data_IF_648803507222
#
_entry.id   IF_648803507222
#
_cell.length_a   1.000
_cell.length_b   1.000
_cell.length_c   1.000
_cell.angle_alpha   90.00
_cell.angle_beta   90.00
_cell.angle_gamma   90.00
#
_symmetry.space_group_name_H-M   'P 1'
#
loop_
_entity.id
_entity.type
_entity.pdbx_description
1 polymer ?
#
# COMPACT_ATOMS: atom_id res chain seq x y z
N UNK A 1 -39.94 -72.69 -44.81
CA UNK A 1 -39.28 -70.40 -45.45
C UNK A 1 -40.03 -69.56 -44.59
N UNK A 2 -41.46 -69.61 -43.97
CA UNK A 2 -41.79 -68.64 -43.04
C UNK A 2 -40.93 -68.57 -41.94
N UNK A 3 -41.17 -69.61 -41.40
CA UNK A 3 -40.21 -69.85 -39.80
C UNK A 3 -38.80 -68.93 -39.84
N UNK A 4 -37.85 -69.00 -40.59
CA UNK A 4 -37.16 -68.30 -41.08
C UNK A 4 -37.14 -66.67 -41.38
N UNK A 5 -38.30 -66.54 -41.99
CA UNK A 5 -38.91 -64.78 -42.11
C UNK A 5 -38.98 -64.02 -41.13
N UNK A 6 -39.94 -65.09 -40.30
CA UNK A 6 -40.37 -64.69 -38.93
C UNK A 6 -39.53 -64.32 -37.93
N UNK A 7 -38.19 -64.99 -37.99
CA UNK A 7 -37.43 -65.14 -36.85
C UNK A 7 -36.32 -63.70 -37.47
N UNK A 8 -36.17 -64.05 -38.81
CA UNK A 8 -35.58 -62.32 -39.20
C UNK A 8 -36.16 -61.21 -39.03
N UNK A 9 -37.55 -61.27 -39.35
CA UNK A 9 -38.53 -59.70 -38.91
C UNK A 9 -38.34 -59.50 -37.42
N UNK A 10 -38.12 -60.57 -36.52
CA UNK A 10 -38.33 -60.58 -35.45
C UNK A 10 -37.02 -60.10 -34.82
N UNK A 11 -35.74 -60.39 -35.17
CA UNK A 11 -34.27 -59.76 -35.30
C UNK A 11 -34.39 -58.39 -35.72
N UNK A 12 -35.09 -58.12 -36.52
CA UNK A 12 -35.16 -56.46 -37.53
C UNK A 12 -35.45 -55.40 -36.20
N UNK A 13 -36.66 -55.88 -35.47
CA UNK A 13 -37.54 -55.47 -34.78
C UNK A 13 -37.05 -55.41 -33.21
N UNK A 14 -36.12 -56.14 -33.04
CA UNK A 14 -35.58 -56.11 -31.57
C UNK A 14 -34.26 -55.41 -31.95
N UNK A 15 -33.76 -55.09 -32.86
CA UNK A 15 -32.82 -54.29 -33.27
C UNK A 15 -32.87 -52.39 -33.42
N UNK A 16 -34.22 -52.37 -33.87
CA UNK A 16 -34.96 -51.09 -34.42
C UNK A 16 -35.58 -50.79 -33.18
N UNK A 17 -35.60 -51.55 -31.73
CA UNK A 17 -35.70 -51.13 -30.48
C UNK A 17 -34.44 -50.88 -29.58
N UNK A 18 -33.27 -51.53 -29.96
CA UNK A 18 -32.44 -51.07 -29.23
C UNK A 18 -31.61 -50.09 -29.72
N UNK A 19 -31.44 -49.72 -31.06
CA UNK A 19 -31.78 -48.52 -31.39
C UNK A 19 -32.13 -47.15 -31.32
N UNK A 20 -33.36 -47.46 -30.80
CA UNK A 20 -34.48 -46.05 -29.58
C UNK A 20 -34.25 -46.11 -28.52
N UNK A 21 -33.94 -47.32 -27.56
CA UNK A 21 -33.47 -47.88 -26.37
C UNK A 21 -31.72 -46.57 -26.28
N UNK A 22 -30.96 -46.94 -28.11
CA UNK A 22 -29.78 -46.43 -27.35
C UNK A 22 -29.83 -44.81 -27.48
N UNK A 23 -30.18 -44.10 -28.72
CA UNK A 23 -30.82 -42.62 -28.82
C UNK A 23 -31.43 -41.94 -27.62
N UNK A 24 -32.52 -42.91 -26.84
CA UNK A 24 -33.06 -42.12 -25.70
C UNK A 24 -31.89 -42.26 -24.78
N UNK A 25 -30.90 -43.28 -24.35
CA UNK A 25 -30.01 -42.72 -23.59
C UNK A 25 -28.71 -41.61 -24.03
N UNK A 26 -28.69 -41.48 -25.00
CA UNK A 26 -27.53 -40.36 -25.51
C UNK A 26 -28.26 -39.22 -25.55
N UNK A 27 -30.13 -39.40 -25.57
CA UNK A 27 -30.33 -37.42 -25.40
C UNK A 27 -30.15 -37.44 -23.78
N UNK A 28 -30.65 -38.61 -23.45
CA UNK A 28 -30.23 -38.12 -21.59
C UNK A 28 -28.94 -38.32 -20.95
N UNK A 29 -28.31 -38.99 -21.76
CA UNK A 29 -26.67 -38.82 -21.38
C UNK A 29 -26.35 -37.12 -21.75
N UNK A 30 -26.60 -36.89 -22.71
CA UNK A 30 -26.42 -35.01 -23.08
C UNK A 30 -26.84 -34.35 -22.38
N UNK A 31 -28.21 -34.41 -21.97
CA UNK A 31 -28.97 -33.55 -20.86
C UNK A 31 -28.27 -33.58 -19.53
N UNK A 32 -27.30 -34.46 -19.28
CA UNK A 32 -26.83 -34.43 -17.61
C UNK A 32 -25.94 -34.06 -17.76
N UNK A 33 -25.05 -34.57 -18.97
CA UNK A 33 -23.82 -33.45 -19.41
C UNK A 33 -24.07 -31.92 -19.39
N UNK A 34 -25.18 -31.24 -19.95
CA UNK A 34 -25.57 -29.68 -20.11
C UNK A 34 -25.64 -29.42 -19.00
N UNK A 35 -26.56 -29.71 -17.70
CA UNK A 35 -26.90 -29.44 -16.54
C UNK A 35 -25.78 -29.46 -15.34
N UNK A 36 -24.70 -30.19 -15.79
CA UNK A 36 -23.64 -30.74 -15.33
C UNK A 36 -22.47 -29.35 -15.67
N UNK A 37 -22.24 -29.41 -16.71
CA UNK A 37 -21.73 -28.16 -17.59
C UNK A 37 -22.33 -26.78 -16.75
N UNK A 38 -23.64 -26.80 -16.79
CA UNK A 38 -24.34 -25.57 -16.19
C UNK A 38 -23.64 -25.14 -14.72
N UNK A 39 -23.96 -26.02 -14.13
CA UNK A 39 -23.46 -26.45 -12.44
C UNK A 39 -22.00 -25.87 -12.32
N UNK A 40 -21.27 -26.34 -13.07
CA UNK A 40 -19.81 -25.91 -12.71
C UNK A 40 -19.70 -24.78 -13.22
N UNK A 41 -20.16 -23.92 -14.17
CA UNK A 41 -20.06 -23.19 -14.53
C UNK A 41 -20.53 -21.97 -13.37
N UNK A 42 -22.07 -21.97 -12.64
CA UNK A 42 -22.63 -21.30 -11.71
C UNK A 42 -21.28 -21.69 -10.29
N UNK A 43 -20.90 -23.20 -10.42
CA UNK A 43 -19.63 -23.11 -9.13
C UNK A 43 -18.49 -22.02 -9.78
N UNK A 44 -18.01 -22.19 -10.66
CA UNK A 44 -16.89 -21.25 -11.03
C UNK A 44 -17.50 -20.01 -11.31
N UNK A 45 -18.52 -19.43 -11.37
CA UNK A 45 -19.03 -18.11 -11.00
C UNK A 45 -19.12 -17.59 -9.54
N UNK A 46 -19.33 -18.70 -8.52
CA UNK A 46 -19.50 -18.71 -7.03
C UNK A 46 -18.37 -18.53 -6.67
N UNK A 47 -16.94 -19.02 -7.27
CA UNK A 47 -15.65 -19.03 -6.74
C UNK A 47 -15.21 -17.52 -7.05
N UNK A 48 -15.59 -16.72 -8.51
CA UNK A 48 -15.29 -15.40 -8.45
C UNK A 48 -15.87 -14.14 -7.86
N UNK A 49 -14.86 -13.30 -7.20
CA UNK A 49 -15.51 -12.17 -6.62
C UNK A 49 -15.98 -11.34 -7.99
N UNK A 50 -17.11 -10.83 -7.75
CA UNK A 50 -17.82 -9.82 -8.56
C UNK A 50 -17.35 -8.48 -8.17
N UNK A 51 -17.18 -7.97 -9.35
CA UNK A 51 -16.96 -6.71 -9.63
C UNK A 51 -17.85 -5.39 -9.59
N UNK A 52 -17.18 -4.65 -8.43
CA UNK A 52 -18.19 -3.48 -8.60
C UNK A 52 -18.29 -2.63 -9.41
N UNK A 53 -19.00 -2.80 -10.13
CA UNK A 53 -18.77 -1.35 -11.75
C UNK A 53 -19.29 0.02 -10.99
N UNK A 54 -18.88 1.42 -11.57
CA UNK A 54 -19.13 2.80 -11.19
C UNK A 54 -17.87 3.68 -10.27
N UNK A 55 -17.94 4.07 -9.71
CA UNK A 55 -16.82 5.15 -8.85
C UNK A 55 -17.49 5.48 -7.78
N UNK A 56 -18.36 6.60 -7.27
CA UNK A 56 -19.07 6.82 -6.07
C UNK A 56 -20.17 6.56 -6.39
N UNK A 57 -21.34 5.91 -7.58
CA UNK A 57 -22.10 5.12 -7.33
C UNK A 57 -21.61 4.03 -7.45
N UNK A 58 -21.55 3.12 -7.11
CA UNK A 58 -21.34 1.27 -7.15
C UNK A 58 -22.64 0.41 -7.40
N UNK A 59 -22.22 -0.22 -8.62
CA UNK A 59 -23.58 -1.23 -8.40
C UNK A 59 -22.78 -2.50 -9.00
N UNK A 60 -23.30 -3.90 -8.04
CA UNK A 60 -22.61 -5.21 -8.38
C UNK A 60 -24.03 -6.39 -8.80
N UNK A 61 -23.97 -6.91 -9.57
CA UNK A 61 -24.79 -8.09 -9.82
C UNK A 61 -23.91 -9.61 -9.76
N UNK A 62 -23.87 -9.83 -8.69
CA UNK A 62 -23.99 -11.12 -8.26
C UNK A 62 -25.08 -12.17 -7.86
N UNK A 63 -25.30 -13.75 -9.00
CA UNK A 63 -26.26 -14.29 -8.47
C UNK A 63 -26.25 -15.36 -6.96
N UNK A 64 -24.63 -15.02 -6.38
CA UNK A 64 -24.02 -15.57 -5.67
C UNK A 64 -24.34 -15.20 -4.64
N UNK A 65 -23.96 -13.96 -3.95
CA UNK A 65 -24.17 -12.94 -3.06
C UNK A 65 -25.25 -12.79 -2.02
N UNK A 66 -26.24 -12.46 -2.32
CA UNK A 66 -27.28 -12.19 -1.39
C UNK A 66 -28.45 -11.99 -2.38
N UNK A 67 -29.59 -12.93 -2.31
CA UNK A 67 -31.12 -12.04 -2.95
C UNK A 67 -31.75 -10.90 -2.27
N UNK A 68 -31.38 -11.48 -1.11
CA UNK A 68 -31.70 -9.89 -0.26
C UNK A 68 -30.94 -9.69 1.03
N UNK A 69 -30.49 -8.15 1.10
CA UNK A 69 -29.79 -8.28 2.15
C UNK A 69 -30.40 -8.35 3.64
N UNK A 70 -29.63 -8.90 4.48
CA UNK A 70 -30.19 -8.50 5.36
C UNK A 70 -28.64 -8.14 6.78
N UNK A 71 -29.20 -7.88 7.73
CA UNK A 71 -27.94 -7.44 8.76
C UNK A 71 -26.95 -8.73 8.90
N UNK A 72 -25.68 -7.77 8.78
CA UNK A 72 -24.92 -8.75 9.16
C UNK A 72 -23.84 -9.49 8.04
N UNK A 73 -24.86 -9.37 6.58
CA UNK A 73 -23.93 -9.73 5.54
C UNK A 73 -22.66 -9.14 5.12
N UNK A 74 -21.58 -9.94 4.83
CA UNK A 74 -20.35 -9.55 4.51
C UNK A 74 -20.39 -9.99 2.41
N UNK A 75 -19.83 -9.11 2.26
CA UNK A 75 -19.92 -9.13 0.46
C UNK A 75 -18.21 -8.39 0.35
N UNK A 76 -18.10 -9.54 -0.63
CA UNK A 76 -16.23 -9.14 -1.30
C UNK A 76 -16.48 -8.90 -2.47
N UNK A 77 -16.14 -8.02 -3.28
CA UNK A 77 -15.97 -7.37 -4.08
C UNK A 77 -14.93 -6.57 -4.88
N UNK A 78 -14.40 -6.70 -6.00
CA UNK A 78 -13.37 -5.76 -6.74
C UNK A 78 -13.76 -4.71 -7.21
N UNK A 79 -13.09 -3.86 -6.90
CA UNK A 79 -13.69 -2.03 -7.15
C UNK A 79 -13.13 -1.65 -8.55
N UNK A 80 -13.94 -0.99 -9.57
CA UNK A 80 -13.40 -0.91 -10.80
C UNK A 80 -13.01 0.44 -11.28
N UNK A 81 -13.38 1.22 -10.30
CA UNK A 81 -12.47 2.47 -10.54
C UNK A 81 -12.52 3.26 -8.95
N UNK A 82 -11.06 3.76 -8.51
CA UNK A 82 -11.19 4.96 -7.33
C UNK A 82 -12.23 6.21 -7.09
N UNK A 83 -12.75 6.08 -5.87
CA UNK A 83 -13.70 7.11 -5.45
C UNK A 83 -12.80 8.56 -5.86
N UNK A 84 -13.35 9.37 -5.81
CA UNK A 84 -12.70 10.93 -5.77
C UNK A 84 -13.89 11.73 -5.21
N UNK A 85 -15.19 11.29 -4.20
CA UNK A 85 -15.78 11.58 -3.58
C UNK A 85 -16.30 11.36 -2.46
N UNK A 86 -15.88 11.81 -0.95
CA UNK A 86 -16.59 11.20 -0.15
C UNK A 86 -17.71 10.58 0.18
N UNK A 87 -18.57 10.64 -0.96
CA UNK A 87 -19.85 9.84 -0.44
C UNK A 87 -20.27 9.16 -1.69
N UNK A 88 -19.89 7.69 -1.40
CA UNK A 88 -20.16 6.38 -1.88
C UNK A 88 -21.13 5.11 -1.61
N UNK A 89 -21.93 4.88 -2.65
CA UNK A 89 -22.86 4.28 -2.36
C UNK A 89 -22.66 2.67 -3.12
N UNK A 90 -22.98 2.03 -3.05
CA UNK A 90 -23.25 0.69 -3.16
C UNK A 90 -24.85 -0.40 -3.52
N UNK A 91 -25.08 -0.37 -4.73
CA UNK A 91 -26.68 -0.93 -5.11
C UNK A 91 -25.96 -2.65 -5.30
N UNK A 92 -26.44 -3.62 -4.34
CA UNK A 92 -26.49 -5.37 -4.77
C UNK A 92 -27.50 -5.70 -5.57
N UNK A 93 -27.69 -6.46 -6.46
CA UNK A 93 -28.53 -7.11 -7.11
C UNK A 93 -29.82 -6.38 -7.49
N UNK A 94 -29.52 -5.22 -7.78
CA UNK A 94 -30.62 -4.01 -7.73
C UNK A 94 -32.18 -3.90 -6.83
N UNK A 95 -31.14 -3.94 -5.52
CA UNK A 95 -31.96 -3.62 -3.62
C UNK A 95 -31.90 -2.28 -4.17
N UNK A 96 -31.10 -1.23 -4.30
CA UNK A 96 -31.22 0.34 -4.32
C UNK A 96 -29.81 0.29 -3.42
N UNK A 97 -29.26 1.23 -4.33
CA UNK A 97 -27.87 1.87 -3.70
C UNK A 97 -28.25 2.31 -1.77
N UNK A 98 -27.29 1.97 -1.21
CA UNK A 98 -27.17 1.51 0.45
C UNK A 98 -25.60 2.86 0.00
N UNK A 99 -25.57 4.13 1.11
CA UNK A 99 -24.18 4.59 1.37
C UNK A 99 -22.99 3.83 1.82
N UNK A 100 -21.98 3.68 1.82
CA UNK A 100 -20.46 3.27 2.07
C UNK A 100 -20.01 4.56 3.07
N UNK A 101 -20.45 4.42 4.76
CA UNK A 101 -20.30 5.62 5.17
C UNK A 101 -18.88 5.56 6.02
N UNK A 102 -18.05 4.78 6.47
CA UNK A 102 -16.58 4.58 6.63
C UNK A 102 -15.55 5.14 5.49
N UNK A 103 -16.03 5.14 4.67
CA UNK A 103 -15.36 6.12 3.18
C UNK A 103 -15.81 7.92 3.55
N UNK A 104 -14.55 8.37 4.33
CA UNK A 104 -15.33 9.72 3.92
C UNK A 104 -14.49 11.31 3.51
N UNK A 105 -13.61 10.56 2.27
CA UNK A 105 -12.65 11.49 1.41
C UNK A 105 -12.39 10.56 -0.18
N UNK A 106 -12.23 11.13 -0.67
CA UNK A 106 -11.76 10.60 -1.64
C UNK A 106 -10.14 9.82 -1.78
N UNK A 107 -10.10 8.82 -2.69
CA UNK A 107 -8.63 7.70 -2.86
C UNK A 107 -8.87 7.12 -1.64
N UNK A 108 -10.26 6.66 -1.10
CA UNK A 108 -9.97 5.36 -0.10
C UNK A 108 -10.79 4.19 -0.18
N UNK A 109 -11.10 4.63 -1.37
CA UNK A 109 -11.47 2.79 -2.09
C UNK A 109 -10.85 2.82 -3.52
N UNK A 110 -10.35 1.97 -3.38
CA UNK A 110 -8.57 1.59 -4.90
C UNK A 110 -9.42 1.07 -5.97
N UNK A 111 -9.55 1.22 -6.98
CA UNK A 111 -9.54 0.30 -8.26
C UNK A 111 -8.69 -0.67 -8.10
N UNK A 112 -8.78 -1.73 -8.60
CA UNK A 112 -8.40 -2.81 -8.50
C UNK A 112 -7.98 -4.25 -6.82
N UNK A 113 -8.93 -3.29 -5.98
CA UNK A 113 -8.25 -3.86 -4.50
C UNK A 113 -9.80 -4.73 -4.49
N UNK A 114 -9.73 -5.65 -3.78
CA UNK A 114 -10.59 -6.65 -3.16
C UNK A 114 -11.32 -5.94 -1.89
N UNK A 115 -12.51 -5.40 -1.55
CA UNK A 115 -12.83 -4.97 -0.55
C UNK A 115 -13.90 -6.11 0.02
N UNK A 116 -13.98 -5.81 1.16
CA UNK A 116 -14.90 -6.39 1.89
C UNK A 116 -15.55 -5.56 2.95
N UNK A 117 -17.71 -5.53 2.13
CA UNK A 117 -18.56 -4.89 3.02
C UNK A 117 -18.99 -5.81 3.52
N UNK A 118 -19.50 -5.03 5.20
CA UNK A 118 -20.39 -5.32 5.91
C UNK A 118 -21.62 -4.66 5.66
N UNK A 119 -23.20 -5.11 5.75
CA UNK A 119 -24.06 -4.68 5.79
C UNK A 119 -24.54 -4.14 7.12
N UNK A 120 -25.11 -3.17 7.72
CA UNK A 120 -25.55 -2.89 9.31
C UNK A 120 -27.37 -3.04 8.67
N UNK A 121 -28.08 -2.95 8.19
CA UNK A 121 -29.26 -2.87 8.22
C UNK A 121 -29.88 -1.72 7.10
N UNK A 122 -28.60 -0.78 7.43
CA UNK A 122 -28.84 0.38 6.78
C UNK A 122 -28.19 1.37 5.69
N UNK A 123 -26.90 0.70 5.81
CA UNK A 123 -25.62 0.72 5.22
C UNK A 123 -24.56 0.37 5.32
N UNK A 124 -23.40 0.40 4.13
CA UNK A 124 -22.33 -0.54 4.30
C UNK A 124 -21.13 -0.01 4.83
N UNK A 125 -20.41 -1.10 5.50
CA UNK A 125 -19.36 -0.25 6.27
C UNK A 125 -17.53 -1.16 5.62
N UNK A 126 -16.66 -0.60 4.91
CA UNK A 126 -16.09 -1.27 4.92
C UNK A 126 -15.02 -1.58 5.95
N UNK A 127 -15.20 -3.22 5.69
CA UNK A 127 -14.35 -4.10 6.72
C UNK A 127 -12.65 -4.54 6.33
N UNK A 128 -12.51 -4.68 5.16
CA UNK A 128 -11.26 -5.09 4.84
C UNK A 128 -11.01 -4.66 2.94
N UNK A 129 -10.06 -3.99 2.76
CA UNK A 129 -9.32 -3.75 1.58
C UNK A 129 -7.59 -3.82 1.27
N UNK A 130 -7.75 -5.24 0.46
CA UNK A 130 -6.66 -6.31 -0.05
C UNK A 130 -6.19 -5.50 -1.03
N UNK A 131 -4.74 -6.01 -2.02
CA UNK A 131 -4.38 -5.90 -2.71
C UNK A 131 -4.82 -7.73 -3.30
N UNK A 132 -5.37 -8.42 -3.94
CA UNK A 132 -5.70 -9.45 -4.31
C UNK A 132 -4.60 -10.05 -5.05
N UNK A 133 -3.47 -9.57 -5.89
CA UNK A 133 -2.57 -10.22 -6.14
C UNK A 133 -1.18 -10.75 -4.76
N UNK A 134 -1.46 -9.55 -3.93
CA UNK A 134 -0.54 -9.72 -2.67
C UNK A 134 -1.01 -10.27 -1.47
N UNK A 135 -2.38 -10.23 -1.15
CA UNK A 135 -2.66 -10.20 -0.10
C UNK A 135 -2.44 -8.96 1.20
N UNK A 136 -1.61 -8.31 1.06
CA UNK A 136 -1.05 -7.35 1.92
C UNK A 136 -2.46 -6.56 1.67
N UNK A 137 -2.87 -5.63 2.77
CA UNK A 137 -3.59 -4.48 2.85
C UNK A 137 -3.43 -3.50 2.34
N UNK A 138 -4.26 -2.25 1.81
CA UNK A 138 -3.75 -1.69 1.22
C UNK A 138 -3.55 0.12 1.96
N UNK A 139 -4.20 -0.32 3.13
CA UNK A 139 -3.85 0.29 4.32
C UNK A 139 -2.25 0.15 4.48
N UNK A 140 -1.54 -0.86 4.43
CA UNK A 140 0.08 -0.97 4.56
C UNK A 140 1.12 -0.92 3.55
N UNK A 141 0.22 -0.58 2.10
CA UNK A 141 0.49 -0.01 0.84
C UNK A 141 1.26 1.22 1.23
N UNK A 142 2.92 1.29 1.12
CA UNK A 142 3.67 2.82 1.19
C UNK A 142 4.50 2.85 2.63
N UNK A 143 3.91 1.86 3.71
CA UNK A 143 4.40 2.24 5.23
C UNK A 143 6.04 1.96 4.80
N UNK A 144 6.62 2.15 6.49
CA UNK A 144 7.82 1.97 6.24
C UNK A 144 7.98 0.32 7.47
N UNK A 145 7.88 -0.91 7.20
CA UNK A 145 8.45 -1.59 8.18
C UNK A 145 9.56 -2.13 7.89
N UNK A 146 10.26 -2.56 9.41
CA UNK A 146 11.71 -2.91 9.87
C UNK A 146 11.49 -4.33 10.10
N UNK A 147 12.36 -5.22 9.41
CA UNK A 147 12.41 -6.75 9.16
C UNK A 147 13.86 -6.82 10.20
N UNK A 148 13.63 -8.05 10.52
CA UNK A 148 15.52 -8.12 11.01
C UNK A 148 16.12 -9.60 9.75
N UNK A 149 15.79 -9.58 9.69
CA UNK A 149 15.33 -10.50 7.95
C UNK A 149 16.06 -9.65 6.92
N UNK A 150 16.71 -10.29 5.94
CA UNK A 150 17.09 -9.49 4.80
C UNK A 150 16.61 -10.07 3.27
N UNK A 151 15.62 -10.88 3.69
CA UNK A 151 14.67 -11.16 2.28
C UNK A 151 13.34 -10.31 2.45
N UNK A 152 12.56 -10.20 1.19
CA UNK A 152 11.13 -9.54 0.93
C UNK A 152 10.39 -10.53 1.11
N UNK A 153 9.25 -10.04 1.39
CA UNK A 153 8.37 -11.11 1.51
C UNK A 153 7.26 -10.78 0.30
N UNK A 154 6.46 -11.70 -0.30
CA UNK A 154 5.18 -11.77 -1.07
C UNK A 154 4.77 -9.71 -1.19
N UNK A 155 4.98 -9.12 -2.28
CA UNK A 155 4.62 -8.04 -2.29
C UNK A 155 5.01 -6.65 -1.59
N UNK A 156 6.22 -6.84 -1.00
CA UNK A 156 7.19 -6.10 -0.17
C UNK A 156 8.32 -5.72 -1.22
N UNK A 157 8.68 -4.45 -0.73
CA UNK A 157 9.83 -4.05 -1.90
C UNK A 157 10.61 -2.87 -1.00
N UNK A 158 11.91 -2.75 -1.24
CA UNK A 158 13.06 -2.40 -0.16
C UNK A 158 12.71 -1.00 -0.57
N UNK A 159 12.43 -0.38 -0.18
CA UNK A 159 12.89 1.72 -0.15
C UNK A 159 14.20 2.00 -0.46
N UNK A 160 14.84 1.38 -1.47
CA UNK A 160 16.33 1.75 -1.80
C UNK A 160 16.04 2.85 -3.52
N UNK A 161 15.05 3.14 -3.79
CA UNK A 161 15.49 4.42 -5.15
C UNK A 161 14.75 3.71 -6.04
N UNK A 162 14.48 2.04 -5.94
CA UNK A 162 13.93 1.37 -7.11
C UNK A 162 12.83 1.66 -8.01
N UNK A 163 12.85 1.20 -9.75
CA UNK A 163 11.82 2.17 -10.55
C UNK A 163 10.60 0.56 -10.13
N UNK A 164 9.25 1.47 -10.52
CA UNK A 164 8.39 0.12 -10.57
C UNK A 164 7.49 0.65 -11.27
N UNK A 165 6.73 -0.51 -11.75
CA UNK A 165 5.62 -0.23 -12.94
C UNK A 165 4.08 0.13 -12.52
N UNK A 166 3.91 0.93 -12.86
CA UNK A 166 2.44 1.35 -12.61
C UNK A 166 1.22 0.45 -12.96
N UNK A 167 1.40 -0.11 -13.62
CA UNK A 167 0.27 -1.43 -14.41
C UNK A 167 0.44 -2.47 -13.16
N UNK A 168 1.43 -2.90 -12.95
CA UNK A 168 1.82 -3.67 -11.90
C UNK A 168 1.46 -3.81 -10.85
N UNK A 169 2.12 -2.68 -10.68
CA UNK A 169 1.62 -1.89 -8.89
C UNK A 169 0.38 -0.82 -9.09
N UNK A 170 -0.41 -1.34 -9.58
CA UNK A 170 -1.71 -0.21 -9.81
C UNK A 170 -2.52 0.30 -8.39
N UNK A 171 -2.39 -0.65 -7.81
CA UNK A 171 -2.82 -0.30 -6.24
C UNK A 171 -2.06 0.94 -5.24
N UNK A 172 -1.56 0.39 -5.45
CA UNK A 172 0.07 0.82 -4.58
C UNK A 172 0.50 2.66 -6.05
N UNK A 173 0.26 2.42 -6.80
CA UNK A 173 0.57 3.17 -7.80
C UNK A 173 -0.93 4.48 -7.53
N UNK A 174 -1.80 3.93 -7.35
CA UNK A 174 -3.23 5.19 -7.38
C UNK A 174 -3.39 5.59 -5.82
N UNK A 175 -2.50 4.90 -4.68
CA UNK A 175 -2.32 5.51 -3.40
C UNK A 175 -1.38 6.70 -3.10
N UNK A 176 -0.23 6.50 -4.09
CA UNK A 176 1.22 6.89 -4.35
C UNK A 176 1.19 8.23 -5.22
N UNK A 177 0.37 8.50 -5.83
CA UNK A 177 -0.30 9.37 -6.86
C UNK A 177 -0.74 10.91 -6.24
N UNK A 178 -1.44 10.01 -5.10
CA UNK A 178 -2.58 11.14 -4.21
C UNK A 178 -1.66 11.67 -3.27
N UNK A 179 -0.11 11.15 -3.14
CA UNK A 179 0.37 11.79 -1.65
C UNK A 179 0.83 13.20 -2.12
N UNK A 180 1.38 13.74 -0.99
CA UNK A 180 2.12 15.21 -0.92
C UNK A 180 3.57 15.10 -1.29
N UNK A 181 4.03 13.58 -1.19
CA UNK A 181 5.38 13.46 -1.21
C UNK A 181 5.65 12.93 -2.69
N UNK A 182 4.40 12.79 -3.17
CA UNK A 182 5.25 12.69 -4.73
C UNK A 182 5.89 13.99 -5.73
N UNK A 183 7.18 13.53 -6.23
CA UNK A 183 7.79 15.11 -7.20
C UNK A 183 8.20 14.85 -8.42
N UNK A 184 8.50 15.50 -9.02
CA UNK A 184 8.92 15.36 -10.53
C UNK A 184 10.14 14.22 -10.26
N UNK A 185 9.91 13.27 -10.67
CA UNK A 185 11.70 12.73 -11.50
C UNK A 185 12.81 13.49 -11.18
N UNK A 186 13.00 14.52 -12.07
CA UNK A 186 14.57 15.18 -12.11
C UNK A 186 14.84 16.02 -11.43
N UNK A 187 13.57 16.67 -10.16
CA UNK A 187 13.75 17.29 -8.50
C UNK A 187 14.58 15.91 -8.12
N UNK A 188 14.35 14.46 -8.01
CA UNK A 188 14.31 13.62 -7.30
C UNK A 188 16.19 13.20 -7.53
N UNK A 189 16.26 13.39 -8.69
CA UNK A 189 17.79 12.58 -9.37
C UNK A 189 18.30 13.57 -9.36
N UNK A 190 17.69 15.26 -9.12
CA UNK A 190 19.08 15.96 -9.17
C UNK A 190 20.31 16.04 -7.64
N UNK A 191 19.59 15.45 -6.23
CA UNK A 191 19.31 15.19 -5.27
C UNK A 191 19.04 14.09 -4.56
N UNK A 192 18.92 12.98 -4.89
CA UNK A 192 18.85 12.08 -4.26
C UNK A 192 18.63 11.95 -3.08
N UNK A 193 19.97 12.50 -1.90
CA UNK A 193 20.05 12.51 -0.61
C UNK A 193 18.74 13.43 0.18
N UNK A 194 18.63 14.25 -0.16
CA UNK A 194 17.78 15.73 -0.30
C UNK A 194 16.73 15.21 -0.03
N UNK A 195 16.50 14.48 -1.48
CA UNK A 195 14.49 14.13 -1.82
C UNK A 195 14.64 12.42 -1.42
N UNK A 196 15.35 11.51 -1.11
CA UNK A 196 15.23 10.51 -0.39
C UNK A 196 14.09 10.13 -0.09
N UNK A 197 13.16 10.80 0.99
CA UNK A 197 12.25 10.64 1.43
C UNK A 197 11.20 10.68 0.53
N UNK A 198 11.22 10.55 -0.28
CA UNK A 198 9.64 10.99 -1.61
C UNK A 198 10.06 10.14 -2.75
N UNK A 199 8.63 10.02 -2.92
CA UNK A 199 8.62 9.19 -4.40
C UNK A 199 8.44 9.70 -5.79
N UNK A 200 9.13 9.07 -6.56
CA UNK A 200 9.23 9.96 -7.96
C UNK A 200 8.05 9.47 -8.48
N UNK A 201 7.74 10.38 -9.79
CA UNK A 201 7.21 10.08 -11.12
C UNK A 201 7.68 9.27 -12.11
N UNK A 202 9.03 8.83 -11.56
CA UNK A 202 9.30 7.32 -12.64
C UNK A 202 9.49 8.96 -14.15
N UNK A 203 9.35 7.39 -15.17
CA UNK A 203 9.35 8.04 -16.82
C UNK A 203 8.47 9.09 -16.66
N UNK A 204 7.42 9.60 -15.95
CA UNK A 204 6.38 10.06 -15.82
C UNK A 204 5.04 9.72 -16.65
N UNK A 205 5.37 7.99 -17.01
CA UNK A 205 3.84 7.42 -18.05
C UNK A 205 3.83 6.23 -17.64
N UNK A 206 4.17 5.62 -17.17
CA UNK A 206 4.65 4.16 -16.71
C UNK A 206 5.11 3.50 -15.36
N UNK A 207 5.75 4.06 -15.01
CA UNK A 207 6.66 3.98 -13.54
C UNK A 207 6.54 4.69 -12.37
N UNK A 208 7.04 4.74 -11.51
CA UNK A 208 7.64 5.98 -10.35
C UNK A 208 8.52 4.87 -9.68
N UNK A 209 9.31 5.87 -8.44
CA UNK A 209 10.60 5.44 -8.22
C UNK A 209 10.09 5.64 -6.39
N UNK A 210 10.86 4.38 -5.66
CA UNK A 210 10.65 4.09 -3.97
C UNK A 210 11.28 5.46 -3.57
N UNK A 211 10.53 5.85 -2.46
CA UNK A 211 11.85 6.69 -1.17
C UNK A 211 13.30 5.75 -1.32
N UNK A 212 14.54 6.72 -0.78
CA UNK A 212 15.74 5.85 -0.38
C UNK A 212 15.37 6.04 0.76
N UNK A 213 15.64 5.37 2.00
CA UNK A 213 15.31 5.16 3.66
C UNK A 213 16.84 4.75 3.98
N UNK A 214 17.26 4.47 2.99
CA UNK A 214 18.87 3.34 4.13
C UNK A 214 19.67 3.99 4.98
N UNK A 215 20.07 3.81 6.01
CA UNK A 215 20.85 4.52 6.67
C UNK A 215 20.52 5.85 7.24
N UNK A 216 19.01 6.72 7.34
CA UNK A 216 18.48 7.63 7.69
C UNK A 216 17.61 6.91 9.13
N UNK A 217 17.86 8.31 9.87
CA UNK A 217 17.18 8.49 11.16
C UNK A 217 15.33 8.40 10.73
N UNK A 218 14.58 7.89 11.19
CA UNK A 218 12.87 8.49 11.14
C UNK A 218 12.38 9.58 12.36
N UNK A 219 12.46 10.32 12.29
CA UNK A 219 12.10 11.53 12.70
C UNK A 219 10.55 11.44 12.61
N UNK A 220 10.07 11.51 13.53
CA UNK A 220 8.07 12.31 13.64
C UNK A 220 7.82 13.56 12.80
N UNK A 221 7.37 13.15 12.21
CA UNK A 221 6.57 14.48 11.12
C UNK A 221 6.20 15.33 12.08
N UNK A 222 6.43 16.98 12.64
CA UNK A 222 5.84 17.85 13.74
C UNK A 222 3.72 17.52 13.87
N UNK A 223 3.94 18.09 12.22
CA UNK A 223 1.94 17.90 11.86
C UNK A 223 1.78 18.89 12.78
N UNK A 224 2.49 20.20 13.45
CA UNK A 224 1.88 21.39 13.85
C UNK A 224 2.00 21.52 15.45
N UNK A 225 2.63 20.41 15.69
CA UNK A 225 3.30 20.69 17.24
C UNK A 225 3.69 21.82 17.40
N UNK A 226 4.83 22.20 16.69
CA UNK A 226 5.79 23.36 16.99
C UNK A 226 7.22 22.69 17.12
N UNK A 227 7.48 21.39 17.77
CA UNK A 227 8.80 21.12 18.22
C UNK A 227 9.87 21.22 16.83
N UNK A 228 9.23 20.77 15.89
CA UNK A 228 10.05 20.78 14.11
C UNK A 228 9.50 21.63 13.25
N UNK A 229 9.32 22.93 13.64
CA UNK A 229 8.68 23.66 12.53
C UNK A 229 9.38 24.15 11.36
N UNK A 230 8.45 24.33 10.68
CA UNK A 230 8.92 24.55 9.04
C UNK A 230 9.15 23.47 8.40
N UNK A 231 9.15 22.16 9.31
CA UNK A 231 9.78 20.91 8.28
C UNK A 231 8.68 20.55 7.53
N UNK A 232 8.56 19.88 6.56
CA UNK A 232 8.00 19.36 5.60
C UNK A 232 7.75 17.64 5.82
N UNK A 233 6.73 17.33 5.25
CA UNK A 233 6.90 15.87 5.24
C UNK A 233 7.54 14.94 4.09
N UNK A 234 8.53 14.28 4.55
CA UNK A 234 9.68 13.50 3.89
C UNK A 234 10.97 14.37 3.73
N UNK A 235 10.80 15.15 4.53
CA UNK A 235 11.89 16.46 4.33
C UNK A 235 12.85 15.52 4.92
N UNK A 236 14.17 15.65 4.14
CA UNK A 236 15.89 15.05 4.46
C UNK A 236 16.03 16.29 5.56
N UNK A 237 16.80 16.12 6.39
CA UNK A 237 17.51 16.66 7.79
C UNK A 237 19.01 15.93 7.91
N UNK A 238 20.10 17.10 7.83
CA UNK A 238 21.09 16.88 7.79
C UNK A 238 21.82 16.13 9.36
N UNK A 239 22.90 15.51 9.91
CA UNK A 239 22.99 15.37 11.17
C UNK A 239 23.73 17.08 11.94
N UNK A 240 23.62 17.00 13.03
CA UNK A 240 23.70 18.01 13.74
C UNK A 240 24.77 17.64 15.07
N UNK A 241 25.60 18.48 15.69
CA UNK A 241 26.05 18.25 16.76
C UNK A 241 26.15 19.58 17.87
N UNK A 242 25.59 19.72 19.30
CA UNK A 242 25.24 20.90 19.75
C UNK A 242 26.82 20.92 20.37
N UNK A 243 26.86 21.65 20.52
CA UNK A 243 28.29 22.87 20.68
C UNK A 243 28.24 22.88 22.24
N UNK A 244 28.91 22.33 23.38
CA UNK A 244 28.61 21.98 25.17
C UNK A 244 28.99 23.56 25.06
N UNK A 245 27.75 24.22 25.79
CA UNK A 245 28.74 25.34 26.34
C UNK A 245 29.85 25.21 27.95
N UNK A 246 31.07 24.24 27.31
CA UNK A 246 32.01 24.68 28.23
C UNK A 246 33.20 25.63 28.09
N UNK A 247 33.67 26.03 29.55
CA UNK A 247 34.74 27.27 29.47
C UNK A 247 36.14 25.65 29.11
N UNK A 248 36.67 25.93 28.23
CA UNK A 248 37.94 25.18 27.72
C UNK A 248 39.01 26.04 28.90
N UNK A 249 39.25 24.84 29.07
CA UNK A 249 40.77 25.31 30.40
C UNK A 249 41.77 25.29 30.10
N UNK A 250 42.95 26.07 29.13
CA UNK A 250 44.10 25.97 28.74
C UNK A 250 44.96 25.61 29.89
N UNK A 251 45.91 24.82 30.05
CA UNK A 251 46.63 24.74 31.11
C UNK A 251 47.76 24.87 30.63
N UNK A 252 48.85 26.12 30.77
CA UNK A 252 49.80 26.27 29.33
C UNK A 252 51.32 25.98 29.62
N UNK A 253 51.20 25.62 30.87
CA UNK A 253 52.62 25.02 31.71
C UNK A 253 52.48 23.58 31.84
N UNK A 254 54.01 22.89 31.02
CA UNK A 254 54.39 21.90 31.14
C UNK A 254 56.21 22.54 31.44
N UNK A 255 56.07 23.03 33.25
CA UNK A 255 57.20 23.27 33.32
C UNK A 255 57.67 22.62 34.36
N UNK A 256 59.06 21.78 33.86
CA UNK A 256 60.02 20.98 34.41
C UNK A 256 60.08 21.74 35.77
N UNK A 257 59.52 21.63 37.14
CA UNK A 257 60.06 22.41 38.15
C UNK A 257 58.90 23.15 39.16
N UNK A 258 57.90 22.32 40.01
CA UNK A 258 57.45 23.32 41.21
C UNK A 258 56.27 24.11 41.20
N UNK A 259 55.01 23.22 40.92
CA UNK A 259 54.16 23.24 41.72
C UNK A 259 53.13 24.74 42.72
N UNK A 260 53.06 25.85 40.99
CA UNK A 260 51.73 26.12 41.19
C UNK A 260 50.92 26.56 39.97
N UNK A 261 49.74 26.17 40.27
CA UNK A 261 48.78 26.04 38.85
C UNK A 261 47.77 27.24 39.49
N UNK A 262 47.88 28.61 38.56
CA UNK A 262 47.00 30.12 38.87
C UNK A 262 46.00 29.72 37.88
N UNK A 263 44.71 29.45 38.16
CA UNK A 263 43.67 29.63 37.66
C UNK A 263 43.14 30.82 37.70
N UNK A 264 43.50 31.51 37.23
CA UNK A 264 43.00 32.88 36.71
C UNK A 264 41.96 33.17 35.63
N UNK A 265 40.90 33.29 36.20
CA UNK A 265 39.83 32.69 35.07
C UNK A 265 39.54 34.20 34.71
N UNK A 266 40.58 35.04 34.15
CA UNK A 266 40.25 36.24 32.92
C UNK A 266 40.66 36.66 31.79
N UNK A 267 39.90 36.02 30.60
CA UNK A 267 40.20 36.21 29.21
C UNK A 267 39.90 37.68 29.12
N UNK A 268 41.63 38.51 29.26
CA UNK A 268 41.92 39.52 28.15
C UNK A 268 43.28 39.25 27.70
N UNK A 269 42.42 39.31 26.03
CA UNK A 269 43.78 39.38 24.82
C UNK A 269 45.02 39.33 25.35
N UNK A 270 46.16 38.94 25.04
CA UNK A 270 47.81 39.30 24.54
C UNK A 270 47.90 37.99 23.98
N UNK A 271 48.72 38.67 23.11
CA UNK A 271 49.85 37.89 21.86
C UNK A 271 49.52 36.68 21.90
N UNK A 272 49.55 35.69 20.46
CA UNK A 272 50.39 35.41 20.01
C UNK A 272 50.05 33.31 20.50
N UNK A 273 49.70 33.10 19.21
CA UNK A 273 49.23 31.78 18.45
C UNK A 273 49.26 30.34 19.82
N UNK A 274 47.75 30.05 19.99
CA UNK A 274 47.44 28.89 20.37
C UNK A 274 46.21 29.07 21.19
N UNK A 275 45.25 30.16 20.02
CA UNK A 275 43.48 29.23 20.17
C UNK A 275 43.66 27.94 19.05
N UNK A 276 43.46 27.10 19.92
CA UNK A 276 42.92 26.04 19.16
C UNK A 276 41.19 26.62 18.49
N UNK A 277 41.27 26.74 17.40
CA UNK A 277 39.84 27.14 16.81
C UNK A 277 39.43 25.92 16.52
N UNK A 278 38.59 25.69 17.50
CA UNK A 278 37.45 24.79 16.80
C UNK A 278 37.43 24.98 15.53
N UNK A 279 37.00 24.11 14.26
CA UNK A 279 36.59 24.45 13.14
C UNK A 279 35.66 26.07 12.85
N UNK A 280 37.21 26.61 12.45
CA UNK A 280 36.81 28.17 12.01
C UNK A 280 35.86 28.07 10.61
N UNK A 281 34.94 26.99 10.33
CA UNK A 281 33.85 27.80 8.74
C UNK A 281 33.10 28.69 10.30
N UNK A 282 32.57 29.68 9.32
CA UNK A 282 31.93 30.58 9.74
C UNK A 282 30.98 30.10 11.32
N UNK A 283 30.92 30.59 12.54
CA UNK A 283 30.52 29.58 13.57
C UNK A 283 29.67 31.19 14.24
N UNK A 284 28.71 31.25 13.34
CA UNK A 284 27.51 32.18 13.78
C UNK A 284 26.24 31.33 14.29
N UNK A 285 26.59 29.72 13.89
CA UNK A 285 25.37 29.41 14.42
C UNK A 285 25.71 28.10 15.65
N UNK A 286 25.23 29.04 16.63
CA UNK A 286 25.24 28.13 18.40
C UNK A 286 24.03 27.10 18.09
N UNK A 287 24.26 25.63 17.29
CA UNK A 287 23.47 25.11 17.50
C UNK A 287 22.77 23.94 18.69
N UNK A 288 21.49 24.31 18.91
CA UNK A 288 20.80 23.91 20.29
C UNK A 288 20.37 22.59 20.37
N UNK A 289 20.49 21.65 19.61
CA UNK A 289 20.47 20.37 19.23
C UNK A 289 21.80 19.33 18.81
N UNK A 290 21.77 18.25 19.57
CA UNK A 290 22.71 16.92 18.70
C UNK A 290 21.53 16.10 17.95
N UNK A 291 21.44 15.62 16.46
CA UNK A 291 20.45 15.14 16.12
C UNK A 291 21.50 13.97 14.58
N UNK A 292 21.07 12.78 14.61
CA UNK A 292 21.63 12.53 13.36
C UNK A 292 20.85 12.65 11.79
N UNK A 293 21.32 12.80 10.98
CA UNK A 293 20.57 12.78 9.57
C UNK A 293 19.27 12.13 10.00
N UNK A 294 18.49 12.13 9.07
CA UNK A 294 16.72 12.16 9.25
C UNK A 294 15.96 12.72 8.04
N UNK A 295 14.78 11.80 8.04
CA UNK A 295 13.66 12.01 7.26
C UNK A 295 12.35 11.81 8.12
N UNK A 296 11.44 12.91 7.82
CA UNK A 296 10.27 13.53 8.88
C UNK A 296 9.01 12.20 8.33
N UNK A 297 8.50 11.33 8.70
CA UNK A 297 7.49 10.81 8.70
C UNK A 297 6.65 10.84 9.49
N UNK A 298 5.30 10.45 9.31
CA UNK A 298 4.31 10.57 9.88
C UNK A 298 4.11 9.20 11.60
N UNK A 299 3.89 9.76 12.13
CA UNK A 299 3.61 8.69 13.55
C UNK A 299 1.54 8.69 13.34
N UNK A 300 1.88 7.45 12.59
CA UNK A 300 0.17 7.14 12.24
C UNK A 300 -0.31 5.80 13.03
N UNK A 301 -1.54 5.74 13.55
CA UNK A 301 -2.17 4.13 14.10
C UNK A 301 -3.41 3.85 13.43
N UNK A 302 -4.05 2.76 13.90
CA UNK A 302 -5.14 2.58 12.96
C UNK A 302 -5.88 2.48 14.49
N UNK A 303 -7.36 2.50 14.46
CA UNK A 303 -8.17 2.61 15.65
C UNK A 303 -9.18 1.57 15.07
#
# INVERSE_FOLDING_TARGET
MSDFTDSLVAMKDATEELVQAKEVFESIYEGYQGALDESIQTLRNLERYAQAVGKNTLSVTAEAIVSDLAVGDEISLIISNTNDEALVSLDVNAQGAKSIVNVTAANQLFAGALVKVRYDGTAFYVIEQINPKTGNAVADIGKLVTDTTDLLSIGEVALNGAELNRTEFAIAWAKIKNTSNLIDQATKDADPITYGGYWGEGNGVTTFTLPIVGGEFIRMFDDGRGVDAGRGFADYQSDLTKIPNGVILRVSNFGNGDGSYDLSGTSTSANGNDLHTAPRGNSSEVYYETRPRNIAYYGKTRL
#
